data_IF_141004629313
#
_entry.id   IF_141004629313
#
_cell.length_a   1.000
_cell.length_b   1.000
_cell.length_c   1.000
_cell.angle_alpha   90.00
_cell.angle_beta   90.00
_cell.angle_gamma   90.00
#
_symmetry.space_group_name_H-M   'P 1'
#
loop_
_entity.id
_entity.type
_entity.pdbx_description
1 polymer ?
#
# COMPACT_ATOMS: atom_id res chain seq x y z
N UNK A 1 10.13 -13.35 9.26
CA UNK A 1 10.44 -12.21 10.11
C UNK A 1 8.72 -11.79 10.93
N UNK A 2 9.53 -12.03 12.52
CA UNK A 2 8.61 -11.90 13.74
C UNK A 2 8.49 -11.03 14.67
N UNK A 3 9.52 -10.00 14.20
CA UNK A 3 10.32 -9.03 15.32
C UNK A 3 9.21 -7.32 14.69
N UNK A 4 8.40 -7.43 14.02
CA UNK A 4 7.73 -6.36 14.16
C UNK A 4 6.46 -6.51 14.29
N UNK A 5 5.53 -5.75 14.81
CA UNK A 5 3.92 -5.47 15.40
C UNK A 5 3.50 -4.54 14.33
N UNK A 6 1.90 -4.62 14.03
CA UNK A 6 1.20 -3.40 13.14
C UNK A 6 1.47 -2.40 13.52
N UNK A 7 2.01 -2.19 15.24
CA UNK A 7 2.10 -0.36 15.58
C UNK A 7 3.04 -0.12 14.77
N UNK A 8 4.52 -1.23 14.99
CA UNK A 8 5.45 -0.76 14.55
C UNK A 8 5.67 -0.34 12.95
N UNK A 9 4.89 -1.44 12.46
CA UNK A 9 5.17 -1.34 10.82
C UNK A 9 4.21 -0.21 10.50
N UNK A 10 3.27 0.34 11.18
CA UNK A 10 2.45 1.53 10.51
C UNK A 10 3.50 3.07 10.84
N UNK A 11 3.96 3.01 12.06
CA UNK A 11 5.05 4.30 12.01
C UNK A 11 6.06 3.97 11.20
N UNK A 12 6.92 3.22 10.83
CA UNK A 12 8.04 2.89 9.90
C UNK A 12 7.02 3.37 8.29
N UNK A 13 6.37 3.42 7.94
CA UNK A 13 5.49 3.35 6.97
C UNK A 13 4.71 4.97 6.06
N UNK A 14 4.56 5.44 7.61
CA UNK A 14 4.27 6.55 8.20
C UNK A 14 5.36 7.56 8.78
N UNK A 15 6.63 7.79 8.36
CA UNK A 15 7.51 7.97 9.55
C UNK A 15 7.67 9.37 9.40
N UNK A 16 7.05 10.27 8.56
CA UNK A 16 7.12 11.64 8.37
C UNK A 16 5.68 12.04 9.03
N UNK A 17 5.02 11.55 9.76
CA UNK A 17 3.56 11.75 10.79
C UNK A 17 3.80 11.19 12.14
N UNK A 18 3.20 12.41 12.88
CA UNK A 18 3.60 12.38 14.45
C UNK A 18 2.72 11.49 15.09
N UNK A 19 1.19 11.64 14.64
CA UNK A 19 0.14 10.85 15.11
C UNK A 19 -0.11 9.40 13.92
N UNK A 20 0.22 8.38 14.04
CA UNK A 20 0.11 7.22 13.63
C UNK A 20 -0.05 6.05 14.21
N UNK A 21 -1.27 5.41 13.91
CA UNK A 21 -1.90 4.19 14.46
C UNK A 21 -2.54 3.17 13.62
N UNK A 22 -2.24 2.03 14.62
CA UNK A 22 -2.91 0.84 13.83
C UNK A 22 -4.09 0.36 14.63
N UNK A 23 -5.07 0.11 13.16
CA UNK A 23 -6.50 0.36 13.14
C UNK A 23 -7.19 -1.37 13.43
N UNK A 24 -7.33 -1.70 14.27
CA UNK A 24 -7.40 -3.36 14.32
C UNK A 24 -8.57 -3.49 13.25
N UNK A 25 -8.34 -5.00 12.26
CA UNK A 25 -10.11 -5.02 11.27
C UNK A 25 -9.32 -6.85 10.84
N UNK A 26 -10.03 -7.65 11.86
CA UNK A 26 -9.70 -8.85 11.51
C UNK A 26 -10.14 -9.44 10.14
N UNK A 27 -11.24 -8.76 9.28
CA UNK A 27 -11.20 -8.96 8.24
C UNK A 27 -10.15 -8.50 7.12
N UNK A 28 -9.30 -7.77 7.33
CA UNK A 28 -8.23 -6.96 6.41
C UNK A 28 -6.94 -8.25 7.34
N UNK A 29 -6.77 -8.10 8.60
CA UNK A 29 -5.82 -8.87 8.90
C UNK A 29 -5.77 -10.30 8.18
N UNK A 30 -6.81 -11.11 8.32
CA UNK A 30 -7.10 -12.19 6.84
C UNK A 30 -6.87 -12.54 6.20
N UNK A 31 -6.47 -10.89 5.20
CA UNK A 31 -6.24 -11.38 4.20
C UNK A 31 -4.61 -10.74 4.07
N UNK A 32 -4.01 -10.43 4.82
CA UNK A 32 -2.83 -10.28 5.52
C UNK A 32 -2.67 -8.73 5.04
N UNK A 33 -3.29 -8.18 5.37
CA UNK A 33 -3.58 -6.81 5.32
C UNK A 33 -3.46 -5.95 6.74
N UNK A 34 -3.09 -4.58 6.62
CA UNK A 34 -3.38 -3.75 7.96
C UNK A 34 -3.29 -2.53 7.49
N UNK A 35 -4.23 -1.97 8.18
CA UNK A 35 -5.04 -0.54 8.44
C UNK A 35 -4.14 0.02 9.13
N UNK A 36 -3.36 1.13 8.50
CA UNK A 36 -3.01 2.30 8.99
C UNK A 36 -3.66 3.88 9.33
N UNK A 37 -3.99 4.45 10.00
CA UNK A 37 -4.38 5.20 10.30
C UNK A 37 -3.68 6.59 10.49
N UNK A 38 -3.84 8.00 9.92
CA UNK A 38 -3.45 8.63 10.04
C UNK A 38 -3.90 10.06 10.63
N UNK A 39 -3.68 10.67 12.04
CA UNK A 39 -4.65 11.88 12.55
C UNK A 39 -4.22 13.75 11.95
N UNK A 40 -5.08 13.60 10.58
CA UNK A 40 -5.07 14.91 10.50
C UNK A 40 -5.36 15.96 11.05
N UNK A 41 -5.49 17.77 10.11
CA UNK A 41 -6.19 18.50 10.86
C UNK A 41 -7.74 18.40 11.07
N UNK A 42 -8.36 18.78 12.66
CA UNK A 42 -9.48 19.06 12.79
C UNK A 42 -10.49 17.76 12.95
N UNK A 43 -9.24 16.65 13.33
CA UNK A 43 -10.00 14.96 14.26
C UNK A 43 -10.57 14.23 13.04
N UNK A 44 -10.01 14.76 11.57
CA UNK A 44 -9.77 14.25 10.19
C UNK A 44 -8.98 12.74 10.48
N UNK A 45 -9.70 11.80 10.59
CA UNK A 45 -8.55 10.24 10.11
C UNK A 45 -8.73 9.59 8.97
N UNK A 46 -7.36 10.17 7.97
CA UNK A 46 -7.40 8.80 6.75
C UNK A 46 -6.67 7.60 7.55
N UNK A 47 -7.34 6.47 7.02
CA UNK A 47 -7.10 4.97 6.62
C UNK A 47 -6.26 4.13 5.56
N UNK A 48 -5.07 3.40 5.59
CA UNK A 48 -4.53 3.47 4.51
C UNK A 48 -4.88 1.67 4.40
N UNK A 49 -4.38 0.63 3.94
CA UNK A 49 -4.46 -0.52 3.86
C UNK A 49 -3.17 -0.83 3.15
N UNK A 50 -2.24 -1.94 3.99
CA UNK A 50 -1.12 -1.76 3.48
C UNK A 50 -0.77 -3.62 3.50
N UNK A 51 0.22 -4.00 3.18
CA UNK A 51 0.49 -5.56 3.33
C UNK A 51 1.21 -5.90 4.24
N UNK A 52 0.57 -6.81 5.17
CA UNK A 52 1.32 -7.24 6.18
C UNK A 52 2.70 -8.02 5.30
N UNK A 53 4.02 -7.91 6.38
CA UNK A 53 5.84 -8.06 6.37
C UNK A 53 5.39 -10.47 6.54
N UNK A 54 5.94 -11.24 6.14
CA UNK A 54 5.70 -12.23 6.39
C UNK A 54 6.37 -12.88 7.68
N UNK A 55 5.37 -13.56 8.62
CA UNK A 55 5.39 -13.88 9.87
C UNK A 55 4.94 -13.10 10.59
N UNK A 56 3.86 -11.39 10.34
CA UNK A 56 3.00 -10.83 10.98
C UNK A 56 1.78 -12.09 11.47
N UNK A 57 1.50 -11.95 12.87
CA UNK A 57 -0.31 -12.47 13.24
C UNK A 57 -1.36 -11.77 12.53
N UNK A 58 -2.13 -13.05 11.80
CA UNK A 58 -3.42 -12.05 11.52
C UNK A 58 -4.70 -13.22 11.45
N UNK A 59 -4.58 -13.90 13.03
CA UNK A 59 -5.94 -14.06 13.78
C UNK A 59 -5.46 -15.43 14.34
N UNK A 60 -5.33 -15.87 15.66
CA UNK A 60 -5.38 -16.55 16.39
C UNK A 60 -3.64 -17.12 16.43
N UNK A 61 -3.20 -18.59 16.31
CA UNK A 61 -2.01 -19.18 15.97
C UNK A 61 -1.62 -18.92 13.98
N UNK A 62 -2.32 -17.93 13.89
CA UNK A 62 -2.14 -17.92 12.21
C UNK A 62 -0.73 -16.73 11.62
N UNK A 63 0.00 -16.93 11.10
CA UNK A 63 0.70 -15.83 10.53
C UNK A 63 0.59 -15.58 8.65
N UNK A 64 1.23 -14.47 8.52
CA UNK A 64 1.23 -14.17 7.15
C UNK A 64 2.61 -14.83 6.37
N UNK A 65 2.20 -15.55 5.42
CA UNK A 65 3.48 -15.79 4.44
C UNK A 65 2.91 -15.80 3.00
N UNK A 66 3.52 -14.77 1.90
CA UNK A 66 3.18 -14.44 0.62
C UNK A 66 2.02 -13.70 0.25
N UNK A 67 1.18 -12.91 1.37
CA UNK A 67 0.33 -12.40 1.57
C UNK A 67 -0.82 -13.81 1.88
N UNK A 68 -0.63 -14.19 2.33
CA UNK A 68 -1.91 -15.71 2.44
C UNK A 68 -1.45 -15.82 4.30
N UNK A 69 -2.93 -15.66 4.97
CA UNK A 69 -3.25 -16.15 6.21
C UNK A 69 -3.31 -17.48 6.71
N UNK A 70 -2.02 -17.87 7.02
CA UNK A 70 -2.51 -19.74 7.29
C UNK A 70 -1.68 -20.48 8.69
N UNK A 71 -1.75 -21.29 9.31
CA UNK A 71 -1.13 -21.81 10.54
C UNK A 71 0.15 -22.35 9.86
N UNK A 72 0.49 -21.96 9.86
CA UNK A 72 2.47 -22.21 9.60
C UNK A 72 2.95 -23.00 10.84
N UNK A 73 2.88 -24.17 11.17
CA UNK A 73 3.20 -24.51 12.48
C UNK A 73 4.81 -24.31 12.78
N UNK A 74 5.08 -23.94 14.43
CA UNK A 74 6.24 -23.42 14.98
C UNK A 74 7.35 -24.42 14.60
N UNK A 75 8.02 -24.07 13.41
CA UNK A 75 9.33 -24.13 12.98
C UNK A 75 10.12 -22.57 14.07
N UNK A 76 10.83 -22.99 14.97
CA UNK A 76 11.46 -22.32 15.36
C UNK A 76 12.03 -21.66 14.61
N UNK A 77 12.19 -20.17 14.49
CA UNK A 77 13.28 -19.35 14.01
C UNK A 77 14.37 -19.70 14.18
N UNK A 78 14.73 -21.42 13.12
CA UNK A 78 15.89 -21.95 12.39
C UNK A 78 16.20 -20.25 11.35
N UNK A 79 16.88 -19.32 11.74
CA UNK A 79 17.41 -18.12 11.30
C UNK A 79 18.07 -18.63 10.03
N UNK A 80 17.18 -18.66 8.60
CA UNK A 80 17.70 -18.82 7.52
C UNK A 80 18.99 -17.77 7.42
N UNK A 81 20.17 -18.30 8.33
CA UNK A 81 21.66 -18.73 7.73
C UNK A 81 21.35 -18.70 6.46
N UNK A 82 22.40 -17.69 5.93
CA UNK A 82 22.53 -17.65 4.05
C UNK A 82 22.77 -19.10 3.71
N UNK A 83 22.16 -20.01 3.20
CA UNK A 83 22.43 -20.74 1.92
C UNK A 83 22.34 -20.78 0.72
N UNK A 84 23.04 -19.97 -0.05
CA UNK A 84 23.33 -20.26 -1.68
C UNK A 84 23.94 -21.44 -1.16
N UNK A 85 22.97 -22.19 -2.10
CA UNK A 85 23.75 -23.56 -2.17
C UNK A 85 24.30 -23.49 -3.42
N UNK A 86 25.22 -24.64 -4.15
CA UNK A 86 26.15 -24.35 -5.39
C UNK A 86 25.19 -25.51 -6.07
N UNK A 87 24.78 -25.28 -7.16
CA UNK A 87 24.71 -26.15 -8.68
C UNK A 87 26.13 -26.13 -9.26
N UNK A 88 26.64 -27.41 -8.72
CA UNK A 88 27.93 -27.78 -9.66
C UNK A 88 27.28 -28.57 -10.69
N UNK A 89 28.28 -28.15 -11.86
CA UNK A 89 28.44 -28.23 -13.26
C UNK A 89 28.27 -30.18 -12.97
N UNK A 90 27.78 -30.08 -14.21
CA UNK A 90 27.65 -32.10 -14.75
C UNK A 90 28.36 -31.57 -16.17
N UNK A 91 29.82 -32.01 -16.63
CA UNK A 91 29.69 -32.43 -17.95
C UNK A 91 29.02 -33.37 -18.40
N UNK A 92 28.65 -33.14 -19.94
CA UNK A 92 28.73 -34.10 -20.87
C UNK A 92 29.24 -33.88 -21.80
N UNK A 93 30.19 -34.69 -22.26
CA UNK A 93 30.56 -35.07 -23.35
C UNK A 93 30.42 -34.60 -24.55
N UNK A 94 31.47 -33.50 -25.56
CA UNK A 94 31.46 -34.09 -27.24
C UNK A 94 32.81 -33.78 -27.36
N UNK A 95 33.36 -33.95 -28.74
CA UNK A 95 34.92 -34.31 -28.72
C UNK A 95 35.58 -33.21 -29.57
N UNK A 96 36.90 -33.52 -29.29
CA UNK A 96 37.96 -32.38 -30.08
C UNK A 96 37.92 -32.49 -31.41
N UNK A 97 38.10 -31.63 -32.05
CA UNK A 97 38.83 -30.96 -33.65
C UNK A 97 39.62 -30.14 -33.61
N UNK A 98 40.42 -30.46 -34.32
CA UNK A 98 41.92 -29.74 -34.26
C UNK A 98 41.40 -28.13 -35.18
N UNK A 99 42.37 -26.88 -34.88
CA UNK A 99 42.99 -26.32 -36.08
C UNK A 99 42.94 -25.12 -36.85
N UNK A 100 43.06 -24.04 -36.45
CA UNK A 100 43.71 -23.14 -37.54
C UNK A 100 42.92 -22.64 -38.53
N UNK A 101 42.57 -21.26 -38.50
CA UNK A 101 42.78 -20.10 -39.75
C UNK A 101 42.35 -19.27 -39.36
N UNK A 102 42.93 -17.67 -38.91
CA UNK A 102 42.44 -16.42 -39.56
C UNK A 102 42.54 -15.91 -40.76
N UNK A 103 40.90 -15.61 -40.97
CA UNK A 103 40.38 -15.00 -42.18
C UNK A 103 39.45 -13.77 -41.62
N UNK A 104 40.01 -12.26 -42.00
CA UNK A 104 39.52 -11.19 -42.20
C UNK A 104 38.29 -11.46 -43.78
N UNK A 105 36.63 -10.96 -43.29
CA UNK A 105 36.04 -11.02 -44.77
C UNK A 105 34.79 -10.10 -44.39
N UNK A 106 34.51 -9.37 -44.96
CA UNK A 106 33.79 -7.95 -44.90
C UNK A 106 32.11 -8.00 -44.39
N UNK A 107 31.59 -6.94 -43.84
CA UNK A 107 30.24 -6.83 -43.78
C UNK A 107 29.33 -7.06 -44.63
N UNK A 108 28.24 -7.81 -44.43
CA UNK A 108 27.21 -8.28 -45.73
C UNK A 108 25.98 -6.59 -45.55
N UNK A 109 25.82 -6.39 -46.68
CA UNK A 109 24.84 -5.14 -46.72
C UNK A 109 23.90 -5.56 -45.93
N UNK A 110 23.30 -4.14 -44.86
CA UNK A 110 21.71 -4.39 -44.25
C UNK A 110 20.72 -4.64 -45.35
N UNK A 111 19.78 -6.10 -44.24
CA UNK A 111 18.72 -6.13 -44.99
C UNK A 111 17.65 -5.21 -44.32
N UNK A 112 16.56 -4.86 -45.03
CA UNK A 112 15.54 -3.98 -44.23
C UNK A 112 14.56 -4.42 -43.57
N UNK A 113 14.82 -3.77 -42.76
CA UNK A 113 13.93 -4.29 -41.19
C UNK A 113 12.32 -4.53 -41.54
N UNK A 114 12.07 -5.61 -40.88
CA UNK A 114 10.52 -6.04 -40.91
C UNK A 114 9.83 -4.81 -40.12
N UNK A 115 8.78 -4.05 -40.62
CA UNK A 115 7.88 -3.43 -39.25
C UNK A 115 7.57 -4.19 -38.16
N UNK A 116 7.92 -3.03 -36.86
CA UNK A 116 7.72 -3.39 -35.60
C UNK A 116 6.07 -3.98 -35.18
N UNK A 117 6.41 -5.22 -34.37
CA UNK A 117 4.97 -5.68 -33.89
C UNK A 117 4.08 -4.43 -32.90
N UNK A 118 3.32 -4.29 -33.26
CA UNK A 118 2.07 -3.72 -32.38
C UNK A 118 2.54 -3.38 -31.12
N UNK A 119 2.38 -2.55 -30.26
CA UNK A 119 2.76 -2.44 -28.79
C UNK A 119 1.84 -3.06 -28.35
N UNK A 120 2.68 -4.23 -27.16
CA UNK A 120 1.96 -4.83 -26.59
C UNK A 120 0.74 -3.70 -25.35
N UNK A 121 -0.82 -4.42 -25.44
CA UNK A 121 -1.51 -3.78 -24.54
C UNK A 121 -0.93 -4.26 -22.96
N UNK A 122 -0.51 -2.91 -22.21
CA UNK A 122 0.25 -2.93 -20.97
C UNK A 122 -0.78 -3.44 -19.63
N UNK A 123 -0.66 -4.76 -19.27
CA UNK A 123 -1.21 -5.20 -18.66
C UNK A 123 -1.47 -4.45 -17.23
N UNK A 124 -0.53 -3.51 -17.05
CA UNK A 124 -0.76 -1.91 -15.59
C UNK A 124 -1.45 -1.18 -16.63
N UNK A 125 -2.22 -0.90 -17.43
CA UNK A 125 -3.07 -0.11 -17.20
C UNK A 125 -4.50 0.13 -16.45
N UNK A 126 -4.14 1.08 -15.34
CA UNK A 126 -5.57 0.96 -14.82
C UNK A 126 -6.98 0.97 -15.04
N UNK A 127 -7.97 0.61 -14.63
CA UNK A 127 -8.99 0.78 -15.33
C UNK A 127 -9.66 2.09 -15.07
N UNK A 128 -10.25 2.02 -16.14
CA UNK A 128 -10.87 4.36 -15.95
C UNK A 128 -11.62 3.62 -14.88
N UNK A 129 -11.60 5.34 -13.87
CA UNK A 129 -12.06 5.33 -12.47
C UNK A 129 -13.69 5.47 -12.95
N UNK A 130 -14.06 4.51 -12.08
CA UNK A 130 -15.68 4.83 -12.25
C UNK A 130 -16.32 6.59 -11.95
N UNK A 131 -16.94 6.05 -13.13
CA UNK A 131 -17.72 7.49 -13.16
C UNK A 131 -18.07 8.18 -11.97
N UNK A 132 -18.04 9.28 -10.90
CA UNK A 132 -18.31 10.35 -9.70
C UNK A 132 -19.52 9.94 -9.63
N UNK A 133 -20.31 9.34 -8.18
CA UNK A 133 -21.55 8.78 -8.36
C UNK A 133 -22.36 10.34 -8.57
N UNK A 134 -23.73 10.24 -9.27
CA UNK A 134 -24.40 11.38 -9.49
C UNK A 134 -25.34 11.77 -7.67
N UNK A 135 -24.64 12.37 -7.54
CA UNK A 135 -25.43 13.30 -6.30
C UNK A 135 -26.83 13.79 -6.48
N UNK A 136 -27.89 13.71 -5.98
CA UNK A 136 -29.46 14.46 -6.64
C UNK A 136 -28.48 16.03 -6.13
N UNK A 137 -28.88 16.97 -7.16
CA UNK A 137 -28.67 18.58 -6.78
C UNK A 137 -29.46 18.68 -5.30
N UNK A 138 -28.67 19.50 -4.31
CA UNK A 138 -29.01 20.18 -3.13
C UNK A 138 -30.04 20.00 -3.13
N UNK A 139 -30.30 19.58 -1.47
CA UNK A 139 -31.51 19.34 -1.02
C UNK A 139 -32.71 20.63 -0.89
N UNK A 140 -33.77 21.29 -1.80
CA UNK A 140 -33.95 22.58 -1.57
C UNK A 140 -34.17 22.95 0.30
N UNK A 141 -34.03 24.51 -0.02
CA UNK A 141 -33.75 25.14 1.11
C UNK A 141 -35.30 24.58 2.39
N UNK A 142 -34.74 24.26 3.80
CA UNK A 142 -35.93 23.99 4.21
C UNK A 142 -36.77 25.69 4.50
N UNK A 143 -38.32 25.13 4.44
CA UNK A 143 -39.01 26.45 4.42
C UNK A 143 -38.82 27.04 5.95
N UNK A 144 -38.53 28.10 5.06
CA UNK A 144 -38.49 29.46 6.14
C UNK A 144 -39.37 29.16 7.91
N UNK A 145 -39.12 29.09 9.00
CA UNK A 145 -40.04 28.72 10.12
C UNK A 145 -40.44 30.36 10.32
N UNK A 146 -41.63 30.20 10.35
CA UNK A 146 -42.78 31.55 10.95
C UNK A 146 -41.85 31.73 12.17
N UNK A 147 -42.29 33.06 12.11
CA UNK A 147 -41.14 33.95 13.27
C UNK A 147 -42.05 33.87 14.74
N UNK A 148 -42.24 32.86 15.59
CA UNK A 148 -42.91 32.67 16.44
C UNK A 148 -43.09 34.01 17.28
N UNK A 149 -43.94 34.90 17.33
CA UNK A 149 -44.19 36.17 18.07
C UNK A 149 -43.98 36.32 19.45
N UNK A 150 -43.96 34.89 20.05
CA UNK A 150 -43.87 34.62 21.34
C UNK A 150 -42.55 34.21 21.73
N UNK A 151 -41.50 34.15 20.91
CA UNK A 151 -39.85 33.91 21.60
C UNK A 151 -40.36 35.27 21.98
N UNK A 152 -39.18 35.14 23.55
CA UNK A 152 -38.65 36.54 23.49
C UNK A 152 -37.26 36.40 22.91
N UNK A 153 -36.77 37.59 23.14
CA UNK A 153 -35.67 37.88 22.59
C UNK A 153 -34.65 37.58 22.98
N UNK A 154 -33.54 36.89 22.08
CA UNK A 154 -31.91 36.49 22.90
C UNK A 154 -31.47 37.54 24.14
N UNK A 155 -31.14 37.37 25.06
CA UNK A 155 -30.21 37.88 26.24
C UNK A 155 -29.03 38.49 25.40
N UNK A 156 -28.89 40.18 25.50
CA UNK A 156 -27.98 40.79 25.22
C UNK A 156 -26.08 39.51 25.04
N UNK A 157 -25.50 39.95 24.54
CA UNK A 157 -24.39 39.11 25.00
C UNK A 157 -23.72 39.88 25.84
N UNK A 158 -23.31 39.44 27.05
CA UNK A 158 -22.34 40.46 28.03
C UNK A 158 -20.86 40.27 27.38
N UNK A 159 -20.32 41.67 27.10
CA UNK A 159 -19.04 41.93 26.70
C UNK A 159 -18.71 41.63 28.46
N UNK A 160 -17.65 40.41 28.19
CA UNK A 160 -16.38 40.92 29.00
C UNK A 160 -15.34 41.99 29.26
N UNK A 161 -15.52 43.24 29.86
CA UNK A 161 -14.88 44.26 30.09
C UNK A 161 -13.50 43.50 30.57
N UNK A 162 -12.32 43.31 30.12
CA UNK A 162 -11.22 42.86 30.74
C UNK A 162 -10.74 44.49 31.40
N UNK A 163 -10.66 43.68 32.53
CA UNK A 163 -10.38 44.61 33.76
C UNK A 163 -8.30 45.02 33.43
N UNK A 164 -7.98 45.92 33.12
CA UNK A 164 -6.62 46.51 33.41
C UNK A 164 -6.46 46.68 34.58
N UNK A 165 -5.47 45.88 35.38
CA UNK A 165 -4.95 46.81 36.54
C UNK A 165 -3.80 47.05 36.18
N UNK A 166 -3.45 48.89 36.52
CA UNK A 166 -1.71 49.24 36.66
C UNK A 166 -1.60 49.07 38.14
#
# INVERSE_FOLDING_TARGET
>A
GSTINATTLCKRLYSNYEDVRYHPDTTVEARCKIQCCIRGFGNYEYCYEKDMIDGMDCGGPKTCLRHKCAHHGGHKHHQQETTEKPMTTTELTMPSTTSITKRTTPMPPAQPQPRPPSRPSNPHRPPEPPSPPYYPQKPPAPPSRPLNPHLPPAPPRRQSTRGHSA
#
